data_IF_236139610841
#
_entry.id   IF_236139610841
#
_cell.length_a   1.000
_cell.length_b   1.000
_cell.length_c   1.000
_cell.angle_alpha   90.00
_cell.angle_beta   90.00
_cell.angle_gamma   90.00
#
_symmetry.space_group_name_H-M   'P 1'
#
loop_
_entity.id
_entity.type
_entity.pdbx_description
1 polymer ?
#
# COMPACT_ATOMS: atom_id res chain seq x y z
N UNK A 1 3.42 -18.09 33.13
CA UNK A 1 4.34 -18.99 34.08
C UNK A 1 3.65 -20.54 34.47
N UNK A 2 1.96 -20.07 35.13
CA UNK A 2 1.30 -20.97 35.78
C UNK A 2 1.28 -22.05 35.02
N UNK A 3 0.90 -22.35 33.09
CA UNK A 3 1.16 -22.56 32.48
C UNK A 3 2.21 -23.86 32.20
N UNK A 4 3.73 -23.18 32.21
CA UNK A 4 4.70 -24.14 32.25
C UNK A 4 4.32 -24.91 33.27
N UNK A 5 4.38 -24.70 34.93
CA UNK A 5 4.17 -24.76 36.32
C UNK A 5 3.22 -26.29 35.84
N UNK A 6 2.19 -26.14 35.21
CA UNK A 6 1.31 -27.18 34.87
C UNK A 6 1.89 -28.47 34.39
N UNK A 7 3.00 -28.01 33.74
CA UNK A 7 3.39 -28.80 32.15
C UNK A 7 2.14 -28.74 30.81
N UNK A 8 1.43 -28.06 31.46
CA UNK A 8 0.63 -27.93 29.88
C UNK A 8 1.37 -27.72 28.60
N UNK A 9 2.39 -27.00 28.66
CA UNK A 9 3.14 -26.46 27.53
C UNK A 9 3.49 -27.40 26.67
N UNK A 10 3.48 -28.59 27.44
CA UNK A 10 3.96 -29.58 25.71
C UNK A 10 2.41 -30.17 25.53
N UNK A 11 1.22 -29.45 25.14
CA UNK A 11 0.48 -29.60 24.55
C UNK A 11 0.61 -29.30 23.56
N UNK A 12 0.71 -29.38 21.96
CA UNK A 12 0.47 -29.01 21.13
C UNK A 12 -0.27 -27.55 20.86
N UNK A 13 -1.63 -27.42 20.87
CA UNK A 13 -2.73 -26.77 20.79
C UNK A 13 -2.02 -25.25 21.73
N UNK A 14 -1.86 -25.84 22.83
CA UNK A 14 -1.69 -24.56 23.78
C UNK A 14 -0.62 -24.07 23.66
N UNK A 15 0.87 -25.20 23.60
CA UNK A 15 2.27 -24.71 22.93
C UNK A 15 2.14 -23.52 21.45
N UNK A 16 1.37 -23.65 20.87
CA UNK A 16 0.99 -23.14 19.39
C UNK A 16 0.40 -21.53 19.75
N UNK A 17 -0.59 -21.91 20.36
CA UNK A 17 -1.55 -20.82 21.15
C UNK A 17 -0.52 -19.49 21.72
N UNK A 18 0.49 -20.28 22.68
CA UNK A 18 1.42 -19.71 23.61
C UNK A 18 2.09 -18.77 22.53
N UNK A 19 3.06 -19.03 21.41
CA UNK A 19 3.86 -18.99 20.51
C UNK A 19 3.15 -18.03 19.94
N UNK A 20 1.78 -18.11 19.76
CA UNK A 20 0.87 -16.60 18.90
C UNK A 20 0.89 -15.72 20.14
N UNK A 21 0.55 -16.16 20.90
CA UNK A 21 0.16 -14.63 22.35
C UNK A 21 1.79 -14.19 22.63
N UNK A 22 2.69 -14.93 22.25
CA UNK A 22 3.74 -14.18 22.34
C UNK A 22 4.62 -13.13 21.46
N UNK A 23 4.55 -13.53 20.01
CA UNK A 23 4.50 -13.03 19.22
C UNK A 23 3.36 -12.08 18.82
N UNK A 24 2.41 -11.99 19.31
CA UNK A 24 1.60 -10.49 18.98
C UNK A 24 1.65 -10.02 20.31
N UNK A 25 2.12 -9.94 21.41
CA UNK A 25 2.71 -9.38 22.48
C UNK A 25 4.33 -8.69 21.86
N UNK A 26 4.89 -8.85 20.87
CA UNK A 26 5.97 -8.72 20.60
C UNK A 26 7.02 -9.13 21.40
N UNK A 27 6.67 -10.23 22.08
CA UNK A 27 7.79 -11.09 22.41
C UNK A 27 8.60 -12.20 21.57
N UNK A 28 9.10 -11.67 20.03
CA UNK A 28 9.44 -13.00 19.67
C UNK A 28 10.04 -13.92 20.17
N UNK A 29 11.09 -13.36 20.79
CA UNK A 29 12.45 -14.48 21.45
C UNK A 29 11.50 -15.23 22.23
N UNK A 30 10.87 -14.88 23.20
CA UNK A 30 10.04 -16.02 24.23
C UNK A 30 9.02 -17.02 23.50
N UNK A 31 8.32 -16.16 22.56
CA UNK A 31 8.09 -17.25 21.50
C UNK A 31 8.54 -18.62 21.03
N UNK A 32 9.56 -17.74 20.31
CA UNK A 32 10.83 -18.58 19.83
C UNK A 32 11.39 -19.71 20.80
N UNK A 33 11.17 -19.37 22.08
CA UNK A 33 11.63 -20.82 23.12
C UNK A 33 10.92 -22.01 23.22
N UNK A 34 9.13 -21.44 23.11
CA UNK A 34 8.38 -21.76 23.84
C UNK A 34 7.96 -22.97 22.10
N UNK A 35 8.37 -22.40 20.74
CA UNK A 35 8.47 -22.93 19.81
C UNK A 35 9.80 -24.16 19.72
N UNK A 36 10.93 -23.87 20.15
CA UNK A 36 11.83 -24.95 20.00
C UNK A 36 11.29 -26.18 21.78
N UNK A 37 10.69 -25.86 22.58
CA UNK A 37 10.39 -26.73 23.45
C UNK A 37 9.46 -27.56 22.51
N UNK A 38 8.72 -27.48 21.60
CA UNK A 38 7.48 -28.37 21.23
C UNK A 38 8.59 -29.96 20.42
N UNK A 39 8.35 -31.19 20.84
CA UNK A 39 8.52 -31.97 19.86
C UNK A 39 8.69 -32.28 18.65
N UNK A 40 6.92 -32.09 18.05
CA UNK A 40 6.57 -32.29 16.89
C UNK A 40 5.70 -30.75 16.58
N UNK A 41 6.63 -29.39 15.90
CA UNK A 41 5.67 -28.99 15.59
C UNK A 41 4.94 -29.38 14.12
N UNK A 42 3.67 -28.76 14.54
CA UNK A 42 2.63 -28.98 12.95
C UNK A 42 2.86 -27.32 12.26
N UNK A 43 2.38 -27.66 11.64
CA UNK A 43 2.08 -26.58 10.12
C UNK A 43 1.58 -25.11 11.13
N UNK A 44 0.96 -25.15 12.21
CA UNK A 44 -0.03 -24.25 12.55
C UNK A 44 1.29 -23.94 13.65
N UNK A 45 1.81 -24.47 14.56
CA UNK A 45 2.98 -23.73 15.21
C UNK A 45 4.24 -22.71 14.35
N UNK A 46 4.41 -24.05 12.99
CA UNK A 46 5.59 -22.90 12.28
C UNK A 46 4.72 -21.64 11.99
N UNK A 47 3.69 -21.86 11.01
CA UNK A 47 2.92 -20.43 10.75
C UNK A 47 2.95 -19.23 12.09
N UNK A 48 2.53 -19.81 13.05
CA UNK A 48 2.95 -18.88 14.12
C UNK A 48 4.15 -18.23 14.60
N UNK A 49 4.84 -19.06 14.55
CA UNK A 49 6.08 -18.27 14.73
C UNK A 49 6.98 -17.56 13.51
N UNK A 50 6.62 -17.92 12.47
CA UNK A 50 6.67 -17.56 11.39
C UNK A 50 6.20 -15.85 10.61
N UNK A 51 5.33 -15.75 11.07
CA UNK A 51 4.20 -15.09 11.24
C UNK A 51 4.91 -14.08 12.03
N UNK A 52 4.97 -14.13 13.22
CA UNK A 52 5.80 -13.61 14.35
C UNK A 52 6.92 -12.65 14.16
N UNK A 53 7.85 -13.41 13.23
CA UNK A 53 9.08 -13.16 12.61
C UNK A 53 8.80 -11.91 11.51
N UNK A 54 7.85 -12.43 10.71
CA UNK A 54 7.47 -11.28 9.72
C UNK A 54 6.73 -9.75 9.74
N UNK A 55 6.36 -10.37 11.12
CA UNK A 55 5.18 -9.11 11.69
C UNK A 55 5.92 -7.64 12.22
N UNK A 56 7.29 -8.37 12.66
CA UNK A 56 8.13 -7.06 13.35
C UNK A 56 9.44 -7.39 12.45
N UNK A 57 9.30 -7.41 10.91
CA UNK A 57 10.41 -6.97 10.31
C UNK A 57 11.55 -7.83 10.11
N UNK A 58 12.10 -9.08 11.06
CA UNK A 58 12.68 -9.83 10.84
C UNK A 58 12.91 -10.43 9.83
N UNK A 59 13.19 -10.60 8.87
CA UNK A 59 12.99 -11.39 7.51
C UNK A 59 14.10 -12.51 7.14
N UNK A 60 15.48 -12.07 8.11
CA UNK A 60 16.57 -13.22 8.19
C UNK A 60 16.13 -14.11 8.79
N UNK A 61 15.07 -14.30 10.15
CA UNK A 61 14.90 -15.25 10.84
C UNK A 61 13.89 -16.50 10.00
N UNK A 62 12.84 -14.88 9.16
CA UNK A 62 11.59 -16.29 8.61
C UNK A 62 12.66 -17.19 7.12
N UNK A 63 13.43 -16.34 6.58
CA UNK A 63 14.06 -17.49 5.52
C UNK A 63 15.00 -18.68 6.27
N UNK A 64 15.29 -18.52 7.64
CA UNK A 64 15.98 -19.65 8.23
C UNK A 64 15.09 -20.56 9.09
N UNK A 65 14.16 -19.94 9.11
CA UNK A 65 12.68 -21.11 9.42
C UNK A 65 12.40 -21.78 8.33
N UNK A 66 11.99 -20.51 7.15
CA UNK A 66 11.92 -21.87 6.08
C UNK A 66 12.63 -23.27 5.39
N UNK A 67 13.79 -22.68 5.62
CA UNK A 67 15.08 -23.82 5.39
C UNK A 67 14.98 -25.43 6.54
N UNK A 68 14.75 -24.88 8.02
CA UNK A 68 14.12 -25.65 8.94
C UNK A 68 12.88 -26.49 8.44
N UNK A 69 12.17 -25.47 8.25
CA UNK A 69 10.58 -25.91 7.68
C UNK A 69 10.57 -27.06 6.72
N UNK A 70 11.52 -27.08 5.65
CA UNK A 70 11.95 -27.89 4.46
C UNK A 70 12.61 -29.13 4.98
N UNK A 71 13.43 -29.26 5.47
CA UNK A 71 13.91 -29.88 6.48
C UNK A 71 13.32 -31.02 6.89
N UNK A 72 12.30 -30.21 7.69
CA UNK A 72 10.97 -31.41 8.50
C UNK A 72 10.15 -31.57 7.56
N UNK A 73 10.14 -31.80 6.36
CA UNK A 73 9.26 -32.03 5.02
C UNK A 73 7.70 -31.71 5.28
N UNK A 74 7.72 -31.12 6.44
CA UNK A 74 6.19 -30.24 6.48
C UNK A 74 5.77 -29.01 5.10
N UNK A 75 4.49 -29.38 5.19
CA UNK A 75 3.98 -28.68 3.47
C UNK A 75 3.43 -27.19 4.09
N UNK A 76 3.92 -26.01 3.78
CA UNK A 76 2.96 -24.96 3.66
C UNK A 76 2.41 -24.65 3.66
N UNK A 77 1.14 -23.97 4.39
CA UNK A 77 0.07 -23.77 4.13
C UNK A 77 0.11 -22.62 3.53
N UNK A 78 -1.47 -22.18 3.01
CA UNK A 78 -1.28 -20.46 2.25
C UNK A 78 -0.61 -19.71 2.89
N UNK A 79 -0.92 -19.65 4.42
CA UNK A 79 -0.60 -18.14 5.19
C UNK A 79 1.43 -18.32 5.10
N UNK A 80 1.80 -18.97 5.68
CA UNK A 80 3.21 -19.30 5.63
C UNK A 80 3.49 -18.92 4.11
N UNK A 81 3.21 -19.22 3.06
CA UNK A 81 3.53 -18.51 1.81
C UNK A 81 3.71 -17.14 1.43
N UNK A 82 1.93 -16.80 2.40
CA UNK A 82 2.11 -15.28 2.47
C UNK A 82 3.08 -14.39 3.13
N UNK A 83 3.76 -15.12 4.28
CA UNK A 83 4.46 -14.08 4.82
C UNK A 83 5.92 -14.69 4.28
N UNK A 84 6.32 -15.68 3.74
CA UNK A 84 7.53 -16.05 3.06
C UNK A 84 7.38 -14.69 1.39
N UNK A 85 6.24 -14.38 0.76
CA UNK A 85 6.33 -13.46 -0.55
C UNK A 85 6.28 -12.27 -0.16
N UNK A 86 5.45 -12.09 0.99
CA UNK A 86 5.58 -10.65 1.56
C UNK A 86 7.23 -10.41 2.30
N UNK A 87 7.76 -11.32 2.76
CA UNK A 87 9.27 -10.76 3.36
C UNK A 87 10.51 -10.87 2.11
N UNK A 88 10.19 -11.71 0.76
CA UNK A 88 10.88 -11.48 -0.22
C UNK A 88 10.79 -10.11 -0.91
N UNK A 89 9.16 -9.84 -1.29
CA UNK A 89 9.40 -7.89 -1.39
C UNK A 89 9.76 -7.16 -1.26
N UNK A 90 9.89 -7.20 0.38
CA UNK A 90 10.24 -6.59 1.50
C UNK A 90 11.59 -6.28 1.46
N UNK A 91 12.52 -7.46 1.19
CA UNK A 91 13.98 -7.49 0.85
C UNK A 91 13.95 -6.82 -0.26
N UNK A 92 13.74 -6.94 -1.25
CA UNK A 92 13.96 -7.02 -2.64
C UNK A 92 14.92 -8.14 -3.17
N UNK A 93 14.52 -9.43 -2.53
CA UNK A 93 15.69 -10.53 -3.32
C UNK A 93 14.41 -11.22 -4.27
N UNK A 94 14.91 -11.16 -5.46
CA UNK A 94 14.09 -12.01 -6.09
C UNK A 94 14.37 -13.57 -6.32
N UNK A 95 15.89 -13.58 -5.89
CA UNK A 95 16.16 -15.24 -6.21
C UNK A 95 15.27 -15.97 -5.28
N UNK A 96 15.32 -15.59 -3.68
CA UNK A 96 14.08 -16.21 -2.81
C UNK A 96 12.77 -15.90 -3.21
N UNK A 97 12.02 -15.24 -4.27
CA UNK A 97 11.14 -14.82 -4.74
C UNK A 97 10.86 -15.81 -5.48
N UNK A 98 11.99 -16.17 -6.47
CA UNK A 98 12.38 -17.54 -7.45
C UNK A 98 11.66 -19.07 -6.99
N UNK A 99 12.58 -19.25 -5.60
CA UNK A 99 12.18 -20.28 -5.00
C UNK A 99 11.00 -20.72 -4.16
N UNK A 100 10.44 -19.77 -3.70
CA UNK A 100 8.75 -19.54 -3.65
C UNK A 100 7.85 -19.61 -4.36
N UNK A 101 7.97 -19.28 -5.70
CA UNK A 101 7.19 -19.48 -6.51
C UNK A 101 7.21 -20.86 -6.69
N UNK A 102 8.21 -21.20 -7.20
CA UNK A 102 8.38 -23.03 -7.84
C UNK A 102 8.23 -23.66 -6.93
N UNK A 103 7.75 -23.23 -5.30
CA UNK A 103 7.22 -24.39 -4.32
C UNK A 103 5.88 -23.86 -4.43
N UNK A 104 5.39 -22.99 -4.56
CA UNK A 104 3.47 -22.52 -4.34
C UNK A 104 2.99 -23.13 -6.31
N UNK A 105 4.24 -22.98 -6.68
CA UNK A 105 3.63 -24.08 -8.84
C UNK A 105 3.27 -25.56 -8.09
N UNK A 106 4.40 -25.96 -7.84
CA UNK A 106 4.89 -27.39 -7.21
C UNK A 106 3.54 -27.90 -5.91
N UNK A 107 3.30 -26.94 -5.43
CA UNK A 107 1.80 -27.16 -4.32
C UNK A 107 0.63 -27.60 -4.74
N UNK A 108 -0.22 -27.72 -3.71
CA UNK A 108 -1.95 -27.98 -3.88
C UNK A 108 -2.00 -26.43 -4.34
N UNK A 109 -1.87 -24.98 -4.23
CA UNK A 109 -1.84 -23.75 -4.62
C UNK A 109 -1.64 -23.38 -5.46
N UNK A 110 -1.49 -24.15 -6.08
CA UNK A 110 -0.95 -23.56 -7.63
C UNK A 110 -1.55 -22.84 -8.16
N UNK A 111 -3.09 -22.76 -8.14
CA UNK A 111 -3.76 -21.93 -8.79
C UNK A 111 -4.97 -21.21 -8.14
N UNK A 112 -3.95 -20.83 -6.78
CA UNK A 112 -4.89 -20.22 -5.58
C UNK A 112 -4.65 -18.51 -5.95
N UNK A 113 -5.22 -17.75 -6.53
CA UNK A 113 -5.24 -16.34 -7.06
C UNK A 113 -4.91 -15.33 -5.71
N UNK A 114 -5.11 -15.63 -4.56
CA UNK A 114 -4.67 -15.20 -3.42
C UNK A 114 -3.03 -14.68 -3.63
N UNK A 115 -2.49 -16.16 -3.51
CA UNK A 115 -1.19 -16.32 -3.78
C UNK A 115 -0.34 -15.90 -5.09
N UNK A 116 -1.66 -16.34 -6.28
CA UNK A 116 -1.12 -15.46 -7.78
C UNK A 116 -0.97 -14.27 -7.63
N UNK A 117 -1.70 -13.15 -7.29
CA UNK A 117 -1.59 -11.87 -6.79
C UNK A 117 -0.20 -11.63 -5.91
N UNK A 118 -0.13 -12.19 -4.80
CA UNK A 118 1.43 -11.53 -3.93
C UNK A 118 2.35 -12.19 -4.70
N UNK A 119 2.19 -12.89 -5.65
CA UNK A 119 3.72 -13.28 -6.48
C UNK A 119 3.58 -12.03 -7.13
N UNK A 120 2.73 -11.69 -7.90
CA UNK A 120 3.14 -10.49 -8.84
C UNK A 120 3.82 -9.19 -8.51
N UNK A 121 2.86 -8.93 -6.90
CA UNK A 121 3.19 -7.87 -6.52
C UNK A 121 5.15 -8.12 -5.89
N UNK A 122 4.70 -9.19 -4.93
CA UNK A 122 6.36 -9.30 -4.80
C UNK A 122 7.47 -9.53 -5.92
N UNK A 123 7.00 -9.95 -7.29
CA UNK A 123 7.81 -9.60 -8.45
C UNK A 123 8.24 -7.78 -8.95
N UNK A 124 6.92 -7.37 -8.81
CA UNK A 124 7.21 -5.71 -8.72
C UNK A 124 7.81 -5.01 -8.03
N UNK A 125 7.66 -5.29 -6.57
CA UNK A 125 8.78 -5.09 -6.05
C UNK A 125 10.02 -5.16 -5.38
N UNK A 126 10.56 -6.25 -6.52
CA UNK A 126 11.64 -6.98 -6.83
C UNK A 126 12.21 -6.15 -8.05
N UNK A 127 11.75 -5.17 -8.90
CA UNK A 127 11.92 -4.81 -9.78
C UNK A 127 11.54 -5.44 -10.77
N UNK A 128 10.95 -6.82 -11.19
CA UNK A 128 10.91 -7.83 -12.21
C UNK A 128 9.46 -7.86 -12.67
N UNK A 129 9.29 -6.40 -13.48
CA UNK A 129 8.17 -6.66 -14.09
C UNK A 129 7.85 -8.14 -15.62
N UNK A 130 8.79 -8.26 -15.88
CA UNK A 130 8.68 -9.35 -16.49
C UNK A 130 8.12 -10.61 -16.48
N UNK A 131 9.03 -11.12 -15.14
CA UNK A 131 8.45 -12.20 -14.15
C UNK A 131 6.78 -11.79 -13.63
N UNK A 132 6.69 -11.00 -13.42
CA UNK A 132 5.32 -10.20 -12.97
C UNK A 132 4.53 -10.66 -13.89
N UNK A 133 4.40 -9.92 -14.86
CA UNK A 133 3.96 -10.14 -16.18
C UNK A 133 3.52 -11.37 -16.67
N UNK A 134 4.51 -12.67 -17.10
CA UNK A 134 4.71 -13.80 -17.07
C UNK A 134 3.70 -14.47 -16.32
N UNK A 135 3.32 -14.10 -14.73
CA UNK A 135 2.70 -14.75 -13.97
C UNK A 135 1.42 -14.37 -13.96
N UNK A 136 0.97 -13.16 -14.66
CA UNK A 136 -0.36 -12.40 -14.97
C UNK A 136 -1.05 -13.49 -15.75
N UNK A 137 -0.28 -13.65 -16.45
CA UNK A 137 -0.50 -14.20 -17.93
C UNK A 137 -0.82 -16.04 -18.07
N UNK A 138 -0.10 -16.51 -16.96
CA UNK A 138 -0.97 -18.03 -16.49
C UNK A 138 -1.84 -18.05 -16.01
N UNK A 139 -2.50 -17.02 -15.26
CA UNK A 139 -3.73 -17.24 -14.74
C UNK A 139 -4.61 -17.22 -15.43
N UNK A 140 -4.97 -18.33 -15.62
CA UNK A 140 -6.36 -18.36 -16.35
C UNK A 140 -8.06 -17.40 -15.94
N UNK A 141 -7.96 -17.59 -14.75
CA UNK A 141 -8.90 -17.10 -14.73
C UNK A 141 -8.81 -16.14 -13.53
N UNK A 142 -8.72 -14.37 -13.80
CA UNK A 142 -8.35 -13.34 -13.57
C UNK A 142 -9.65 -12.68 -13.00
N UNK A 143 -9.42 -12.30 -11.90
CA UNK A 143 -10.21 -11.64 -11.00
C UNK A 143 -9.96 -10.25 -10.63
N UNK A 144 -10.68 -8.94 -10.38
CA UNK A 144 -10.27 -7.48 -10.32
C UNK A 144 -8.87 -7.93 -9.19
N UNK A 145 -8.96 -8.37 -8.40
CA UNK A 145 -7.61 -8.31 -7.11
C UNK A 145 -6.38 -8.67 -8.36
N UNK A 146 -6.68 -9.38 -8.71
CA UNK A 146 -5.11 -9.58 -10.08
C UNK A 146 -4.87 -8.97 -10.81
N UNK A 147 -5.74 -7.98 -11.30
CA UNK A 147 -5.90 -7.30 -12.77
C UNK A 147 -5.40 -6.11 -11.91
N UNK A 148 -5.53 -5.65 -10.56
CA UNK A 148 -5.50 -4.68 -9.71
C UNK A 148 -3.75 -4.50 -9.37
N UNK A 149 -3.45 -6.26 -8.75
CA UNK A 149 -2.40 -5.73 -8.66
C UNK A 149 -0.67 -6.11 -9.98
N UNK A 150 -1.41 -5.84 -11.33
CA UNK A 150 -1.05 -6.40 -12.41
C UNK A 150 -0.73 -4.64 -12.65
N UNK A 151 -1.82 -3.60 -12.32
CA UNK A 151 -1.40 -2.21 -12.68
C UNK A 151 -1.00 -1.46 -11.57
N UNK A 152 -0.86 -2.09 -10.45
CA UNK A 152 -0.31 -1.35 -9.63
C UNK A 152 1.21 -1.59 -9.60
N UNK A 153 1.48 -2.65 -10.02
CA UNK A 153 2.96 -3.10 -10.71
C UNK A 153 3.17 -2.19 -11.71
N UNK A 154 2.55 -1.75 -13.18
CA UNK A 154 2.99 -0.82 -13.71
C UNK A 154 3.05 0.91 -13.40
N UNK A 155 1.66 1.01 -12.48
CA UNK A 155 1.79 2.26 -12.03
C UNK A 155 3.05 2.65 -11.15
N UNK A 156 3.35 2.09 -10.55
CA UNK A 156 4.70 1.90 -8.90
C UNK A 156 6.10 2.09 -10.35
N UNK A 157 6.56 1.58 -11.56
CA UNK A 157 7.33 1.45 -12.42
C UNK A 157 7.10 2.35 -13.28
N UNK A 158 6.21 3.64 -12.95
CA UNK A 158 6.08 4.73 -13.62
C UNK A 158 5.46 4.13 -15.67
N UNK A 159 4.94 3.00 -16.15
CA UNK A 159 4.39 2.24 -17.27
C UNK A 159 3.20 3.03 -17.21
N UNK A 160 3.08 4.04 -16.80
CA UNK A 160 1.19 4.16 -17.19
C UNK A 160 0.56 3.77 -18.54
N UNK A 161 0.77 4.26 -19.60
CA UNK A 161 0.53 3.40 -20.59
C UNK A 161 0.08 2.05 -20.77
N UNK A 162 1.42 1.50 -20.33
CA UNK A 162 0.57 0.03 -19.76
C UNK A 162 -0.24 -0.17 -18.96
N UNK A 163 -0.94 0.31 -18.37
CA UNK A 163 -1.67 0.66 -17.24
C UNK A 163 -3.02 0.92 -17.63
N UNK A 164 -2.59 1.97 -18.86
CA UNK A 164 -4.54 1.84 -19.56
C UNK A 164 -4.87 0.71 -20.45
N UNK A 165 -3.54 0.18 -21.43
CA UNK A 165 -4.39 -0.66 -22.50
C UNK A 165 -4.20 -2.05 -21.37
N UNK A 166 -3.51 -2.45 -20.35
CA UNK A 166 -4.25 -3.48 -19.45
C UNK A 166 -5.52 -3.00 -18.99
N UNK A 167 -6.15 -1.78 -18.89
CA UNK A 167 -7.29 -1.47 -18.21
C UNK A 167 -8.44 -1.70 -19.43
N UNK A 168 -8.04 -1.65 -20.75
CA UNK A 168 -8.45 -2.39 -22.03
C UNK A 168 -8.87 -3.42 -22.01
N UNK A 169 -8.07 -4.23 -21.85
CA UNK A 169 -7.70 -5.91 -21.79
C UNK A 169 -9.00 -6.60 -20.80
N UNK A 170 -8.87 -5.42 -20.06
CA UNK A 170 -9.93 -6.27 -18.35
C UNK A 170 -10.79 -5.79 -18.90
N UNK A 171 -11.30 -5.12 -19.55
CA UNK A 171 -12.73 -4.59 -20.08
C UNK A 171 -13.71 -5.94 -21.27
N UNK A 172 -12.21 -5.81 -22.13
CA UNK A 172 -12.60 -7.22 -23.06
C UNK A 172 -12.52 -8.65 -22.41
N UNK A 173 -12.15 -8.63 -21.15
CA UNK A 173 -12.23 -10.12 -20.27
C UNK A 173 -13.62 -9.49 -19.44
N UNK A 174 -14.55 -9.05 -19.85
CA UNK A 174 -15.63 -8.44 -18.67
C UNK A 174 -15.51 -8.49 -17.81
N UNK A 175 -14.17 -8.31 -16.91
CA UNK A 175 -14.19 -8.07 -15.74
C UNK A 175 -14.28 -6.55 -15.21
N UNK A 176 -15.23 -6.06 -14.05
CA UNK A 176 -15.82 -4.89 -14.00
C UNK A 176 -14.52 -4.57 -12.61
N UNK A 177 -14.51 -3.09 -13.28
CA UNK A 177 -13.46 -2.23 -12.48
C UNK A 177 -13.79 -1.98 -11.28
N UNK A 178 -13.54 -2.16 -10.09
CA UNK A 178 -13.57 -1.27 -8.70
C UNK A 178 -12.88 -0.56 -8.17
N UNK A 179 -13.15 0.67 -7.20
CA UNK A 179 -12.91 1.84 -6.83
C UNK A 179 -11.48 1.98 -6.39
N UNK A 180 -10.66 1.19 -7.01
CA UNK A 180 -8.98 1.02 -6.71
C UNK A 180 -8.48 0.85 -8.30
N UNK A 181 -9.28 0.07 -8.72
CA UNK A 181 -8.93 0.42 -10.14
C UNK A 181 -9.23 1.63 -10.89
N UNK A 182 -10.08 2.07 -10.61
CA UNK A 182 -10.29 3.47 -11.25
C UNK A 182 -9.72 4.73 -10.81
N UNK A 183 -9.08 4.10 -9.34
CA UNK A 183 -8.32 5.32 -8.97
C UNK A 183 -6.30 5.14 -9.78
N UNK A 184 -6.10 3.65 -10.01
CA UNK A 184 -5.05 3.65 -10.86
C UNK A 184 -5.09 3.93 -12.24
N UNK A 185 -6.33 3.87 -12.76
CA UNK A 185 -6.46 5.00 -14.43
C UNK A 185 -6.14 6.34 -14.47
N UNK A 186 -7.00 6.70 -12.84
CA UNK A 186 -7.27 8.06 -13.30
C UNK A 186 -5.96 8.35 -13.01
N UNK A 187 -4.82 7.85 -12.24
CA UNK A 187 -3.27 8.57 -11.86
C UNK A 187 -2.59 8.50 -13.50
N UNK A 188 -3.08 7.14 -13.74
CA UNK A 188 -2.20 6.69 -15.15
C UNK A 188 -2.44 8.41 -16.10
N UNK A 189 -3.84 8.59 -16.43
CA UNK A 189 -4.02 9.34 -17.06
C UNK A 189 -3.70 11.20 -16.74
N UNK A 190 -3.53 11.33 -15.65
CA UNK A 190 -3.11 12.42 -14.58
C UNK A 190 -1.92 12.60 -15.57
N UNK A 191 -1.01 11.35 -15.50
CA UNK A 191 0.56 11.18 -15.70
C UNK A 191 0.83 11.13 -16.84
N UNK A 192 0.27 10.54 -17.75
CA UNK A 192 0.32 10.48 -19.53
C UNK A 192 -0.34 11.71 -20.20
N UNK A 193 -0.93 12.60 -19.71
CA UNK A 193 -1.51 13.97 -19.71
C UNK A 193 -2.88 13.84 -20.45
N UNK A 194 -3.82 12.79 -20.28
CA UNK A 194 -5.06 12.54 -20.82
C UNK A 194 -6.25 12.94 -20.39
N UNK A 195 -6.21 14.56 -20.08
CA UNK A 195 -7.85 14.34 -19.46
C UNK A 195 -9.02 14.21 -20.26
N UNK A 196 -9.07 14.03 -21.60
CA UNK A 196 -10.59 13.44 -21.88
C UNK A 196 -10.59 12.02 -21.60
N UNK A 197 -9.09 11.39 -21.42
CA UNK A 197 -10.16 9.84 -20.61
C UNK A 197 -10.47 9.79 -19.22
N UNK A 198 -9.28 10.86 -18.80
CA UNK A 198 -10.14 10.87 -17.19
C UNK A 198 -11.26 11.59 -16.61
N UNK A 199 -11.98 12.22 -17.63
CA UNK A 199 -13.60 12.61 -17.44
C UNK A 199 -14.52 11.75 -18.34
N UNK A 200 -13.86 10.87 -18.98
CA UNK A 200 -14.82 9.42 -19.45
C UNK A 200 -15.19 9.22 -17.91
N UNK A 201 -13.70 8.30 -17.48
CA UNK A 201 -13.34 7.45 -16.09
C UNK A 201 -14.36 8.59 -15.32
N UNK A 202 -14.05 9.54 -14.76
CA UNK A 202 -14.91 10.21 -14.12
C UNK A 202 -16.31 9.88 -14.29
N UNK A 203 -16.80 10.22 -15.12
CA UNK A 203 -18.30 10.27 -16.01
C UNK A 203 -18.69 8.02 -15.47
N UNK A 204 -18.12 7.44 -15.78
CA UNK A 204 -18.18 6.21 -15.48
C UNK A 204 -18.01 5.82 -14.10
N UNK A 205 -17.28 6.53 -13.05
CA UNK A 205 -17.47 5.83 -12.02
C UNK A 205 -18.90 7.23 -10.95
N UNK A 206 -19.15 7.60 -11.56
CA UNK A 206 -20.69 8.27 -11.42
C UNK A 206 -21.66 7.46 -11.78
N UNK A 207 -21.72 7.02 -13.10
CA UNK A 207 -22.49 5.79 -13.55
C UNK A 207 -22.98 4.83 -12.66
N UNK A 208 -21.49 4.38 -11.78
CA UNK A 208 -21.54 3.02 -11.10
C UNK A 208 -21.12 3.66 -9.65
N UNK A 209 -22.34 4.76 -9.09
CA UNK A 209 -21.87 5.04 -7.78
C UNK A 209 -20.27 4.65 -7.33
N UNK A 210 -19.61 5.04 -7.57
CA UNK A 210 -18.58 4.69 -6.64
C UNK A 210 -18.04 6.25 -6.26
N UNK A 211 -18.42 6.98 -6.91
CA UNK A 211 -18.49 8.93 -6.42
C UNK A 211 -18.45 9.16 -4.65
N UNK A 212 -18.84 8.17 -4.12
CA UNK A 212 -18.76 8.27 -2.42
C UNK A 212 -17.24 7.70 -2.26
N UNK A 213 -16.32 7.07 -2.86
CA UNK A 213 -15.05 6.55 -2.16
C UNK A 213 -14.18 7.64 -2.73
N UNK A 214 -13.37 7.88 -1.09
CA UNK A 214 -12.80 9.42 -1.11
C UNK A 214 -11.64 9.04 -1.80
N UNK A 215 -10.81 8.05 -2.13
CA UNK A 215 -9.99 8.11 -2.88
C UNK A 215 -10.08 8.22 -4.16
N UNK A 216 -11.23 7.92 -4.99
CA UNK A 216 -11.58 8.49 -6.52
C UNK A 216 -11.49 9.58 -6.31
N UNK A 217 -12.26 10.35 -5.26
CA UNK A 217 -12.65 11.75 -5.19
C UNK A 217 -10.77 12.56 -5.21
N UNK A 218 -10.08 11.84 -4.53
CA UNK A 218 -9.08 12.69 -4.49
C UNK A 218 -7.91 12.37 -5.32
N UNK A 219 -8.00 11.72 -6.52
CA UNK A 219 -7.48 11.08 -7.62
C UNK A 219 -8.17 11.92 -8.24
N UNK A 220 -9.19 11.92 -8.70
CA UNK A 220 -10.01 13.19 -9.90
C UNK A 220 -9.81 14.27 -9.51
N UNK A 221 -9.70 15.14 -8.15
CA UNK A 221 -9.56 16.33 -7.22
C UNK A 221 -7.65 16.56 -8.19
N UNK A 222 -7.21 15.59 -8.02
CA UNK A 222 -5.29 15.74 -8.55
C UNK A 222 -5.73 16.14 -9.87
N UNK A 223 -6.53 15.44 -10.65
CA UNK A 223 -6.56 15.09 -12.19
C UNK A 223 -6.32 16.43 -12.59
N UNK A 224 -8.01 17.14 -11.90
CA UNK A 224 -8.54 18.26 -12.41
C UNK A 224 -7.47 19.43 -11.80
N UNK A 225 -7.01 19.39 -10.60
CA UNK A 225 -5.74 20.39 -10.49
C UNK A 225 -4.63 20.30 -11.49
N UNK A 226 -4.31 19.22 -11.71
CA UNK A 226 -3.17 19.27 -12.98
C UNK A 226 -3.21 19.45 -14.33
N UNK A 227 -4.30 19.32 -14.77
CA UNK A 227 -4.59 20.52 -16.07
C UNK A 227 -5.53 21.47 -15.98
N UNK A 228 -5.65 21.82 -14.45
CA UNK A 228 -5.65 23.55 -14.24
C UNK A 228 -7.49 23.30 -14.37
N UNK A 229 -8.28 22.69 -14.84
CA UNK A 229 -10.06 22.17 -14.90
C UNK A 229 -10.40 22.50 -13.09
N UNK A 230 -10.10 24.08 -12.56
CA UNK A 230 -10.39 24.70 -10.97
C UNK A 230 -11.53 24.40 -11.12
N UNK A 231 -12.30 24.17 -11.95
CA UNK A 231 -13.80 24.50 -11.40
C UNK A 231 -14.07 23.10 -11.25
N UNK A 232 -13.97 22.42 -11.82
CA UNK A 232 -14.11 20.54 -11.62
C UNK A 232 -13.77 20.04 -10.20
N UNK A 233 -12.38 20.68 -9.96
CA UNK A 233 -11.72 20.12 -9.14
C UNK A 233 -12.82 21.01 -7.45
N UNK A 234 -12.61 22.23 -7.84
CA UNK A 234 -13.46 23.21 -6.65
C UNK A 234 -15.09 22.04 -6.70
N UNK A 235 -15.60 22.02 -7.55
CA UNK A 235 -16.79 21.11 -7.42
C UNK A 235 -16.93 20.00 -6.56
N UNK A 236 -15.71 19.21 -7.20
CA UNK A 236 -15.51 17.63 -7.09
C UNK A 236 -15.01 17.96 -4.65
N UNK A 237 -14.99 18.61 -4.79
CA UNK A 237 -14.38 18.91 -3.25
C UNK A 237 -15.20 19.94 -2.25
N UNK A 238 -16.14 20.20 -3.02
CA UNK A 238 -17.55 20.77 -2.26
C UNK A 238 -18.38 19.98 -2.10
N UNK A 239 -18.55 19.27 -2.84
CA UNK A 239 -19.04 18.04 -3.00
C UNK A 239 -19.47 17.30 -1.19
N UNK A 240 -18.52 17.22 -0.98
CA UNK A 240 -17.82 16.39 0.46
C UNK A 240 -18.27 17.45 1.96
N UNK A 241 -18.99 16.90 3.23
CA UNK A 241 -18.91 17.84 3.92
C UNK A 241 -17.57 17.74 4.92
N UNK A 242 -16.79 16.73 4.64
CA UNK A 242 -15.67 16.82 5.55
C UNK A 242 -14.70 16.03 4.52
N UNK A 243 -13.29 16.71 4.83
CA UNK A 243 -12.51 16.44 4.28
C UNK A 243 -11.05 16.31 5.29
N UNK A 244 -10.03 15.13 4.31
CA UNK A 244 -9.01 14.48 5.46
C UNK A 244 -7.93 15.50 5.01
N UNK A 245 -6.92 15.62 5.70
CA UNK A 245 -5.76 16.57 5.45
C UNK A 245 -5.19 16.03 3.89
N UNK A 246 -5.29 15.06 3.66
CA UNK A 246 -4.67 14.15 2.53
C UNK A 246 -5.55 15.47 1.55
N UNK A 247 -6.59 14.93 0.94
CA UNK A 247 -7.70 16.08 0.08
C UNK A 247 -7.10 17.46 0.10
N UNK A 248 -7.12 18.47 1.05
CA UNK A 248 -6.58 19.30 1.51
C UNK A 248 -5.13 20.16 1.13
N UNK A 249 -4.13 18.67 1.44
CA UNK A 249 -3.46 18.79 0.50
C UNK A 249 -2.99 18.77 -1.17
N UNK A 250 -3.96 18.15 -1.59
CA UNK A 250 -3.88 17.91 -2.89
C UNK A 250 -4.09 19.37 -3.68
N UNK A 251 -5.40 19.74 -2.92
CA UNK A 251 -5.90 21.25 -3.42
C UNK A 251 -5.15 22.26 -3.15
N UNK A 252 -4.19 22.36 -1.82
CA UNK A 252 -3.43 23.32 -1.92
C UNK A 252 -2.13 22.91 -2.40
N UNK A 253 -1.37 22.17 -2.88
CA UNK A 253 -0.81 21.74 -3.70
C UNK A 253 -0.97 22.06 -5.53
N UNK A 254 -1.87 21.60 -5.65
CA UNK A 254 -2.67 21.98 -6.56
C UNK A 254 -3.16 23.54 -7.12
N UNK A 255 -3.55 24.20 -6.60
CA UNK A 255 -3.49 26.19 -6.68
C UNK A 255 -2.03 26.17 -6.62
N UNK A 256 -1.07 25.91 -5.93
CA UNK A 256 0.20 26.51 -5.90
C UNK A 256 1.32 26.07 -7.36
N UNK A 257 0.85 24.61 -7.75
CA UNK A 257 1.39 24.31 -9.10
C UNK A 257 0.50 24.69 -10.41
N UNK A 258 -1.01 25.93 -10.03
CA UNK A 258 -1.40 26.15 -11.28
C UNK A 258 -0.99 28.03 -10.67
N UNK A 259 0.17 28.50 -10.15
CA UNK A 259 0.74 29.51 -9.46
C UNK A 259 -0.38 30.20 -8.85
N UNK A 260 -1.49 30.31 -8.62
CA UNK A 260 -2.81 30.86 -7.43
C UNK A 260 -2.34 30.77 -6.08
N UNK A 261 -0.73 31.18 -5.78
CA UNK A 261 -0.26 30.76 -4.20
C UNK A 261 -1.83 31.42 -3.23
N UNK A 262 -1.62 32.73 -4.05
CA UNK A 262 -3.13 33.04 -2.79
C UNK A 262 -4.20 32.74 -1.82
N UNK A 263 -4.78 32.02 -3.32
CA UNK A 263 -5.49 30.89 -3.18
C UNK A 263 -5.43 29.56 -2.48
N UNK A 264 -4.16 29.13 -2.48
CA UNK A 264 -3.53 28.10 -1.37
C UNK A 264 -2.90 28.35 -0.19
N UNK A 265 -3.06 29.36 0.30
CA UNK A 265 -2.35 30.32 1.57
C UNK A 265 -4.28 30.51 1.81
N UNK A 266 -5.25 30.65 1.41
CA UNK A 266 -6.32 30.80 2.01
C UNK A 266 -7.24 29.80 2.30
N UNK A 267 -7.14 28.27 1.30
CA UNK A 267 -7.21 27.01 1.48
C UNK A 267 -6.60 26.23 2.38
N UNK A 268 -5.23 27.06 3.55
CA UNK A 268 -4.38 26.55 4.52
C UNK A 268 -5.07 27.16 5.90
N UNK A 269 -5.64 28.22 5.19
CA UNK A 269 -6.32 29.02 6.61
C UNK A 269 -7.66 28.26 6.67
N UNK A 270 -8.33 28.34 5.81
CA UNK A 270 -9.89 27.29 5.71
C UNK A 270 -9.57 26.27 6.42
N UNK A 271 -8.92 24.95 5.58
CA UNK A 271 -8.48 23.52 6.76
C UNK A 271 -8.29 23.89 8.09
N UNK A 272 -7.20 25.03 8.62
CA UNK A 272 -7.46 25.46 10.00
C UNK A 272 -8.44 25.69 10.63
N UNK A 273 -9.19 26.31 10.22
CA UNK A 273 -10.57 27.38 10.59
C UNK A 273 -11.48 25.62 10.82
N UNK A 274 -10.97 24.43 9.95
CA UNK A 274 -12.50 23.28 9.89
C UNK A 274 -11.67 22.18 10.88
N UNK A 275 -10.47 22.93 11.79
CA UNK A 275 -10.16 21.78 12.47
C UNK A 275 -9.16 20.71 12.38
N UNK A 276 -8.77 20.70 10.90
CA UNK A 276 -8.00 20.01 10.23
C UNK A 276 -6.54 20.34 10.87
N UNK A 277 -5.93 19.17 11.36
CA UNK A 277 -4.43 19.17 11.64
C UNK A 277 -3.15 19.43 10.32
N UNK A 278 -2.52 19.94 10.03
CA UNK A 278 -1.88 20.06 8.79
C UNK A 278 -0.79 18.70 8.95
N UNK A 279 -0.17 18.46 7.99
CA UNK A 279 0.76 17.25 7.92
C UNK A 279 1.62 17.58 7.69
N UNK A 280 3.05 17.21 7.31
CA UNK A 280 4.14 17.47 6.47
C UNK A 280 3.69 17.70 5.07
N UNK A 281 3.29 17.41 4.09
CA UNK A 281 3.34 18.08 2.97
C UNK A 281 2.37 19.28 2.68
N UNK A 282 1.50 19.20 3.56
CA UNK A 282 0.86 20.95 3.75
C UNK A 282 1.71 21.67 4.02
N UNK A 283 2.68 21.46 5.25
CA UNK A 283 3.40 22.69 5.84
C UNK A 283 4.49 22.38 4.55
N UNK A 284 5.06 21.32 3.56
CA UNK A 284 5.69 21.81 2.57
C UNK A 284 5.39 22.64 1.15
N UNK A 285 3.89 22.41 1.20
CA UNK A 285 2.98 23.38 0.25
C UNK A 285 3.54 24.43 0.53
N UNK A 286 3.01 24.82 1.73
CA UNK A 286 3.00 26.12 2.68
C UNK A 286 4.59 27.18 2.59
N UNK A 287 5.35 26.29 2.77
CA UNK A 287 6.89 26.73 2.58
C UNK A 287 7.09 27.98 1.19
N UNK A 288 6.19 26.77 0.32
CA UNK A 288 7.27 26.63 -1.49
C UNK A 288 5.69 28.20 -1.37
N UNK A 289 4.80 28.26 -1.20
CA UNK A 289 3.72 29.56 -1.22
C UNK A 289 3.74 30.63 -0.55
N UNK A 290 4.68 30.66 0.82
CA UNK A 290 5.26 31.84 1.42
C UNK A 290 6.69 32.70 0.78
N UNK A 291 7.13 31.64 -0.10
CA UNK A 291 8.73 31.72 -0.94
C UNK A 291 7.79 32.29 -2.02
N UNK A 292 7.02 31.85 -2.72
CA UNK A 292 6.56 32.86 -3.97
C UNK A 292 5.74 33.97 -3.85
N UNK A 293 4.93 34.12 -2.44
CA UNK A 293 4.51 35.54 -2.56
C UNK A 293 5.29 36.35 -1.50
N UNK A 294 6.40 35.87 -1.03
CA UNK A 294 7.70 36.89 -0.74
C UNK A 294 7.24 37.15 0.45
N UNK A 295 6.23 36.51 1.35
CA UNK A 295 5.78 36.61 2.90
C UNK A 295 6.59 36.27 3.87
N UNK A 296 7.38 36.90 4.25
CA UNK A 296 8.68 36.32 5.63
C UNK A 296 7.87 36.63 6.74
N UNK A 297 6.81 37.29 6.99
CA UNK A 297 5.69 37.31 8.47
C UNK A 297 5.12 36.19 8.45
N UNK A 298 4.41 35.45 7.00
CA UNK A 298 3.88 34.48 7.08
C UNK A 298 4.83 33.15 6.94
N UNK A 299 5.79 33.49 6.70
CA UNK A 299 6.75 31.82 6.51
C UNK A 299 7.40 32.03 7.78
N UNK A 300 7.68 33.26 9.14
CA UNK A 300 7.98 33.08 10.38
C UNK A 300 6.74 31.98 11.44
N UNK A 301 5.34 32.49 10.92
CA UNK A 301 4.34 32.09 12.00
C UNK A 301 4.12 30.32 11.59
N UNK A 302 4.65 29.82 10.21
CA UNK A 302 4.42 28.63 9.67
C UNK A 302 5.82 27.78 10.42
N UNK A 303 6.75 28.35 10.37
CA UNK A 303 7.96 27.67 10.71
C UNK A 303 7.74 27.74 12.39
N UNK A 304 7.36 28.37 13.04
CA UNK A 304 6.82 28.23 14.37
C UNK A 304 5.82 27.48 15.01
N UNK A 305 5.22 27.10 13.98
CA UNK A 305 4.14 25.82 14.10
C UNK A 305 4.79 24.71 13.54
N UNK A 306 5.68 24.10 12.80
CA UNK A 306 6.47 23.07 12.22
C UNK A 306 7.30 22.81 13.64
N UNK A 307 7.89 23.81 14.14
CA UNK A 307 8.48 24.05 15.45
C UNK A 307 7.62 23.05 16.55
N UNK A 308 6.95 23.58 16.88
CA UNK A 308 5.32 23.29 17.80
C UNK A 308 5.11 21.96 17.53
N UNK A 309 4.65 21.35 16.29
CA UNK A 309 4.00 20.22 15.89
C UNK A 309 5.34 18.99 15.85
N UNK A 310 6.49 19.49 16.33
CA UNK A 310 7.90 18.61 16.06
C UNK A 310 8.34 17.99 14.99
N UNK A 311 7.80 18.14 14.05
CA UNK A 311 8.19 18.09 12.38
C UNK A 311 9.55 18.57 11.76
N UNK A 312 10.02 19.43 12.73
CA UNK A 312 11.42 19.83 12.41
C UNK A 312 12.57 18.92 12.28
N UNK A 313 12.48 17.86 12.70
CA UNK A 313 13.84 16.66 12.47
C UNK A 313 13.34 16.05 11.22
N UNK A 314 11.82 16.62 10.45
CA UNK A 314 12.12 15.75 8.80
C UNK A 314 12.79 16.11 8.22
N UNK A 315 13.86 15.57 7.50
CA UNK A 315 14.59 15.84 6.25
C UNK A 315 14.28 16.84 5.57
N UNK A 316 12.96 16.12 4.88
CA UNK A 316 12.06 17.08 3.92
C UNK A 316 11.41 18.24 4.61
N UNK A 317 11.22 18.85 5.83
CA UNK A 317 10.64 20.33 6.37
C UNK A 317 12.50 21.24 6.79
N UNK A 318 13.24 20.21 6.95
CA UNK A 318 14.41 21.22 7.23
C UNK A 318 15.22 21.88 6.48
N UNK A 319 15.31 21.11 4.92
CA UNK A 319 15.85 21.80 4.02
C UNK A 319 15.00 22.53 3.04
#
# INVERSE_FOLDING_TARGET
EEIVCIGLDSVLDISSSLVHMYTQCGSVLEGHKVFNGIMNPDVVSWGAIISGYAQFGCNAAVFELFEKLQGESIQPDRGIYMCFIKCCAEIGDIEWGRKIHRQVRESVFSSDIILASAIIDMYSACGSLTEAHDMFRHISNRDVVTWGAMMAAYIHHGLFLSALRLYEDMEHDCVEPDHIIFSFIIKACTKVGNLLLGRWIHADVIRRNLDSYMILNNSLIDLYMKFGSLEEANNMFDKSSKHEVATWAIMIGGYLDNRLADIALTKFYEMKGKGVVPNEVTYLCMLKVCSRLLQLKEARLIHDEIIRSKLESDMAIGN
#
